data_IF_814623756539
#
_entry.id   IF_814623756539
#
_cell.length_a   1.000
_cell.length_b   1.000
_cell.length_c   1.000
_cell.angle_alpha   90.00
_cell.angle_beta   90.00
_cell.angle_gamma   90.00
#
_symmetry.space_group_name_H-M   'P 1'
#
loop_
_entity.id
_entity.type
_entity.pdbx_description
1 polymer ?
#
# COMPACT_ATOMS: atom_id res chain seq x y z
N UNK A 1 -19.39 3.54 -19.63
CA UNK A 1 -19.25 2.71 -19.18
C UNK A 1 -18.58 2.52 -18.31
N UNK A 2 -18.32 2.34 -16.95
CA UNK A 2 -17.30 2.67 -15.86
C UNK A 2 -16.15 1.61 -16.30
N UNK A 3 -16.98 0.39 -16.26
CA UNK A 3 -16.19 -1.10 -16.60
C UNK A 3 -14.98 -0.35 -17.78
N UNK A 4 -15.47 -0.23 -18.86
CA UNK A 4 -14.66 0.32 -19.85
C UNK A 4 -13.48 1.41 -19.57
N UNK A 5 -13.88 2.82 -18.65
CA UNK A 5 -13.70 3.68 -18.28
C UNK A 5 -12.13 3.23 -17.11
N UNK A 6 -12.58 2.28 -15.97
CA UNK A 6 -11.73 1.37 -15.69
C UNK A 6 -10.37 0.38 -15.98
N UNK A 7 -10.63 -0.18 -16.84
CA UNK A 7 -10.13 -1.34 -17.92
C UNK A 7 -9.17 0.10 -18.86
N UNK A 8 -9.76 1.20 -19.21
CA UNK A 8 -8.77 1.81 -19.81
C UNK A 8 -7.93 2.73 -19.34
N UNK A 9 -8.17 3.24 -17.67
CA UNK A 9 -7.70 3.61 -16.85
C UNK A 9 -5.83 2.79 -16.11
N UNK A 10 -6.61 1.52 -16.22
CA UNK A 10 -5.23 0.69 -16.08
C UNK A 10 -3.72 1.24 -16.67
N UNK A 11 -4.08 0.83 -17.96
CA UNK A 11 -2.84 0.36 -19.01
C UNK A 11 -2.18 2.50 -19.03
N UNK A 12 -3.04 3.24 -18.51
CA UNK A 12 -2.62 4.38 -18.45
C UNK A 12 -1.88 4.47 -17.31
N UNK A 13 -2.11 4.66 -15.99
CA UNK A 13 -1.69 4.75 -14.85
C UNK A 13 -0.44 4.11 -15.32
N UNK A 14 -0.05 2.73 -15.61
CA UNK A 14 0.70 2.00 -15.84
C UNK A 14 1.94 2.60 -16.90
N UNK A 15 1.58 3.11 -18.08
CA UNK A 15 2.29 3.99 -18.65
C UNK A 15 2.65 5.50 -18.25
N UNK A 16 1.68 6.28 -17.19
CA UNK A 16 2.22 7.34 -16.79
C UNK A 16 3.11 6.94 -15.59
N UNK A 17 3.03 5.78 -14.99
CA UNK A 17 4.02 5.47 -13.66
C UNK A 17 5.88 5.05 -14.59
N UNK A 18 5.72 4.50 -15.90
CA UNK A 18 6.87 4.14 -16.48
C UNK A 18 7.72 5.29 -16.88
N UNK A 19 6.61 6.69 -17.83
CA UNK A 19 7.16 7.42 -18.32
C UNK A 19 7.62 8.72 -16.94
N UNK A 20 7.23 7.96 -16.20
CA UNK A 20 7.89 9.47 -14.75
C UNK A 20 9.60 9.12 -14.66
N UNK A 21 9.72 8.14 -15.41
CA UNK A 21 11.63 7.96 -15.29
C UNK A 21 11.83 7.39 -13.96
N UNK A 22 10.68 7.46 -12.68
CA UNK A 22 11.24 7.26 -11.34
C UNK A 22 11.73 5.36 -11.09
N UNK A 23 12.85 5.58 -10.79
CA UNK A 23 13.52 4.33 -9.90
C UNK A 23 12.28 3.85 -8.47
N UNK A 24 11.49 4.31 -7.83
CA UNK A 24 10.79 4.30 -7.24
C UNK A 24 9.42 3.36 -7.05
N UNK A 25 8.87 4.57 -8.48
CA UNK A 25 7.51 3.58 -9.29
C UNK A 25 8.35 2.70 -10.14
N UNK A 26 9.49 2.03 -10.43
CA UNK A 26 9.29 0.75 -10.95
C UNK A 26 9.08 -0.26 -9.96
N UNK A 27 9.98 0.17 -8.73
CA UNK A 27 10.28 -0.80 -7.61
C UNK A 27 8.85 -1.07 -6.97
N UNK A 28 8.06 -0.08 -6.91
CA UNK A 28 6.77 -0.09 -6.38
C UNK A 28 6.28 -1.22 -6.96
N UNK A 29 6.36 -0.70 -8.86
CA UNK A 29 5.45 -1.70 -9.41
C UNK A 29 5.34 -3.09 -9.49
N UNK A 30 6.79 -3.49 -9.31
CA UNK A 30 7.62 -4.62 -9.35
C UNK A 30 7.19 -5.82 -8.05
N UNK A 31 7.04 -4.43 -6.84
CA UNK A 31 6.14 -5.23 -5.60
C UNK A 31 5.10 -6.05 -5.40
N UNK A 32 4.56 -4.75 -6.46
CA UNK A 32 3.11 -4.70 -6.77
C UNK A 32 2.78 -6.06 -7.49
N UNK A 33 3.30 -6.13 -8.76
CA UNK A 33 3.29 -7.03 -9.57
C UNK A 33 3.44 -8.31 -9.33
N UNK A 34 4.69 -8.92 -8.40
CA UNK A 34 4.94 -10.02 -7.88
C UNK A 34 4.02 -10.58 -6.59
N UNK A 35 3.37 -9.42 -6.02
CA UNK A 35 2.03 -9.50 -5.23
C UNK A 35 0.95 -10.37 -5.80
N UNK A 36 0.58 -9.43 -6.91
CA UNK A 36 -0.59 -9.58 -7.65
C UNK A 36 -0.60 -11.40 -8.19
N UNK A 37 0.87 -11.53 -8.72
CA UNK A 37 1.12 -12.86 -9.53
C UNK A 37 1.01 -13.73 -8.37
N UNK A 38 1.59 -13.63 -7.31
CA UNK A 38 1.97 -14.59 -6.06
C UNK A 38 0.03 -15.15 -5.63
N UNK A 39 -0.60 -14.44 -5.64
CA UNK A 39 -2.21 -14.98 -5.39
C UNK A 39 -3.02 -15.12 -6.65
N UNK A 40 -2.79 -14.81 -7.81
CA UNK A 40 -3.32 -15.12 -9.36
C UNK A 40 -3.34 -17.07 -9.18
N UNK A 41 -4.46 -16.74 -8.97
CA UNK A 41 -5.23 -18.72 -9.61
C UNK A 41 -4.70 -19.09 -10.89
N UNK A 42 -4.22 -17.73 -11.86
CA UNK A 42 -4.37 -18.35 -13.33
C UNK A 42 -2.31 -17.74 -13.42
N UNK A 43 -1.52 -17.80 -12.47
CA UNK A 43 0.14 -17.52 -12.38
C UNK A 43 0.87 -17.74 -13.94
N UNK A 44 0.27 -18.79 -14.27
CA UNK A 44 1.22 -19.45 -15.78
C UNK A 44 0.56 -18.80 -17.24
N UNK A 45 -0.76 -18.32 -17.30
CA UNK A 45 -1.03 -17.11 -17.85
C UNK A 45 -0.51 -15.33 -17.32
N UNK A 46 -0.26 -14.78 -16.60
CA UNK A 46 0.02 -13.78 -16.04
C UNK A 46 1.57 -13.63 -15.73
N UNK A 47 1.94 -14.49 -15.53
CA UNK A 47 3.77 -14.81 -16.04
C UNK A 47 3.92 -13.84 -17.66
N UNK A 48 3.77 -14.75 -17.99
CA UNK A 48 4.18 -14.85 -19.95
C UNK A 48 3.72 -13.39 -19.96
N UNK A 49 2.43 -13.11 -20.07
CA UNK A 49 1.98 -11.89 -20.28
C UNK A 49 2.79 -10.64 -19.65
N UNK A 50 3.11 -10.85 -18.69
CA UNK A 50 3.66 -9.94 -18.37
C UNK A 50 5.46 -9.81 -18.71
N UNK A 51 5.99 -11.04 -18.82
CA UNK A 51 7.18 -10.72 -19.90
C UNK A 51 6.89 -10.21 -20.91
N UNK A 52 6.36 -10.61 -21.67
CA UNK A 52 5.84 -10.53 -23.16
C UNK A 52 5.92 -8.87 -23.29
N UNK A 53 4.88 -8.58 -21.85
CA UNK A 53 4.51 -7.36 -22.04
C UNK A 53 5.81 -6.23 -21.49
N UNK A 54 6.46 -6.61 -21.11
CA UNK A 54 7.77 -6.18 -20.38
C UNK A 54 8.80 -6.38 -21.57
N UNK A 55 9.14 -7.27 -22.25
CA UNK A 55 9.89 -6.93 -23.53
C UNK A 55 9.81 -6.32 -24.86
N UNK A 56 8.60 -6.19 -24.74
CA UNK A 56 7.67 -5.41 -25.87
C UNK A 56 7.73 -3.85 -25.65
N UNK A 57 8.01 -3.29 -24.05
CA UNK A 57 8.57 -2.31 -23.32
C UNK A 57 9.42 -1.72 -23.62
N UNK A 58 10.48 -3.09 -23.47
CA UNK A 58 11.90 -2.12 -23.65
C UNK A 58 12.46 -1.52 -25.04
N UNK A 59 12.07 -1.82 -25.83
CA UNK A 59 12.06 -0.93 -27.14
C UNK A 59 11.54 0.62 -27.59
N UNK A 60 10.70 0.55 -26.49
CA UNK A 60 9.70 2.00 -25.97
C UNK A 60 10.44 2.96 -24.70
N UNK A 61 11.52 1.96 -24.02
CA UNK A 61 12.55 3.11 -23.26
C UNK A 61 13.26 3.69 -23.76
N UNK A 62 13.43 5.07 -23.51
CA UNK A 62 14.52 5.70 -24.00
C UNK A 62 16.23 5.84 -23.20
N UNK A 63 17.47 5.75 -24.13
CA UNK A 63 18.55 5.14 -23.93
C UNK A 63 18.73 5.64 -22.44
N UNK A 64 18.37 7.08 -21.69
CA UNK A 64 18.67 7.94 -20.70
C UNK A 64 17.94 6.97 -19.84
N UNK A 65 17.01 6.11 -19.87
CA UNK A 65 16.06 4.93 -18.96
C UNK A 65 17.42 4.03 -18.41
N UNK A 66 18.16 3.22 -19.23
CA UNK A 66 19.23 2.21 -19.57
C UNK A 66 19.78 2.99 -18.21
N UNK A 67 20.87 4.11 -19.14
CA UNK A 67 21.80 5.19 -18.12
C UNK A 67 21.32 4.98 -16.89
N UNK A 68 20.56 5.08 -16.14
CA UNK A 68 19.87 5.25 -15.09
C UNK A 68 19.47 4.33 -14.06
N UNK A 69 19.49 3.05 -15.09
CA UNK A 69 19.28 1.74 -14.04
C UNK A 69 20.75 1.04 -14.24
N UNK A 70 21.51 1.42 -14.57
CA UNK A 70 23.19 1.11 -14.15
C UNK A 70 23.93 1.83 -12.81
N UNK A 71 23.56 3.09 -12.67
CA UNK A 71 23.44 3.52 -11.35
C UNK A 71 23.28 2.93 -10.67
N UNK A 72 21.97 1.96 -10.65
CA UNK A 72 21.81 1.10 -9.26
C UNK A 72 23.17 0.78 -8.66
N UNK A 73 24.07 -0.17 -9.87
CA UNK A 73 25.30 -1.08 -9.24
C UNK A 73 25.99 -0.17 -8.44
N UNK A 74 26.24 1.10 -9.25
CA UNK A 74 27.38 2.16 -8.49
C UNK A 74 26.93 3.05 -7.97
N UNK A 75 26.01 2.92 -6.60
CA UNK A 75 24.88 3.90 -5.63
C UNK A 75 25.73 5.06 -5.03
N UNK A 76 26.95 4.31 -4.45
CA UNK A 76 28.33 5.47 -4.06
C UNK A 76 28.80 6.70 -4.85
N UNK A 77 28.14 6.53 -6.37
CA UNK A 77 28.40 7.64 -7.46
C UNK A 77 26.90 8.51 -7.22
N UNK A 78 26.22 8.09 -7.26
CA UNK A 78 24.81 8.60 -7.35
C UNK A 78 24.21 9.54 -6.34
N UNK A 79 24.73 10.52 -6.50
CA UNK A 79 24.69 11.84 -6.02
C UNK A 79 23.07 12.05 -5.62
N UNK A 80 22.12 11.39 -6.00
CA UNK A 80 20.93 11.20 -5.13
C UNK A 80 20.56 10.35 -4.29
N UNK A 81 20.95 9.21 -4.64
CA UNK A 81 21.00 8.14 -3.43
C UNK A 81 21.83 8.38 -2.05
N UNK A 82 22.89 9.41 -2.65
CA UNK A 82 23.77 9.08 -1.34
C UNK A 82 23.33 10.68 -0.73
N UNK A 83 23.12 11.49 -1.55
CA UNK A 83 22.27 12.57 -0.64
C UNK A 83 20.95 12.29 0.39
N UNK A 84 19.92 11.35 -0.19
CA UNK A 84 18.97 10.89 0.55
C UNK A 84 19.62 9.98 1.81
N UNK A 85 20.65 9.20 1.36
CA UNK A 85 21.49 8.94 2.91
C UNK A 85 21.76 9.64 3.91
N UNK A 86 22.56 11.00 3.46
CA UNK A 86 22.50 12.10 4.70
C UNK A 86 21.67 12.35 5.02
N UNK A 87 20.59 13.15 4.10
CA UNK A 87 19.66 13.84 4.95
C UNK A 87 18.53 13.09 6.27
N UNK A 88 18.78 11.33 5.99
CA UNK A 88 18.32 10.12 6.57
C UNK A 88 19.01 10.18 7.98
N UNK A 89 20.24 10.64 8.18
CA UNK A 89 21.33 10.27 8.97
C UNK A 89 21.32 11.91 10.04
N UNK A 90 20.96 13.25 9.08
CA UNK A 90 20.39 14.10 9.88
C UNK A 90 18.82 13.83 10.72
N UNK A 91 17.81 13.59 10.26
CA UNK A 91 16.71 13.27 10.70
C UNK A 91 16.66 12.59 11.78
N UNK A 92 18.03 11.08 11.61
CA UNK A 92 17.30 10.37 12.41
C UNK A 92 18.52 11.37 14.09
N UNK A 93 19.46 11.69 13.80
CA UNK A 93 20.50 12.43 14.86
C UNK A 93 19.33 13.11 15.51
N UNK A 94 18.35 14.48 14.72
CA UNK A 94 18.22 15.16 15.45
C UNK A 94 17.06 14.78 15.86
N UNK A 95 15.98 13.79 15.71
CA UNK A 95 15.26 13.09 16.71
C UNK A 95 15.46 12.37 17.50
N UNK A 96 17.00 12.16 17.28
CA UNK A 96 17.62 11.59 19.09
C UNK A 96 18.11 13.02 19.91
N UNK A 97 18.38 14.27 19.57
CA UNK A 97 18.03 14.88 20.09
C UNK A 97 16.73 15.66 20.61
N UNK A 98 15.99 15.08 19.60
CA UNK A 98 14.19 16.14 19.98
C UNK A 98 13.21 14.83 19.78
N UNK A 99 13.13 13.51 20.38
CA UNK A 99 12.60 12.13 20.44
C UNK A 99 11.05 12.77 20.51
N UNK A 100 10.34 13.38 21.51
CA UNK A 100 9.49 13.67 21.25
C UNK A 100 8.17 14.59 20.49
N UNK A 101 8.89 15.60 19.55
CA UNK A 101 8.22 16.59 18.77
C UNK A 101 9.20 16.56 17.74
N UNK A 102 10.22 16.09 17.71
CA UNK A 102 10.91 16.11 16.23
C UNK A 102 11.52 17.87 16.14
N UNK A 103 11.53 17.87 14.35
CA UNK A 103 12.18 18.91 13.89
C UNK A 103 10.55 20.48 14.13
N UNK A 104 9.67 20.26 13.86
CA UNK A 104 7.98 20.68 13.58
C UNK A 104 7.52 20.16 11.88
N UNK A 105 6.67 20.33 11.62
CA UNK A 105 6.24 20.21 9.79
C UNK A 105 7.20 21.07 8.76
N UNK A 106 7.49 20.55 7.85
CA UNK A 106 8.00 20.88 7.04
C UNK A 106 9.87 20.87 7.88
N UNK A 107 10.08 20.64 8.62
CA UNK A 107 11.36 20.29 9.65
C UNK A 107 12.92 20.41 8.96
N UNK A 108 12.23 19.83 7.85
CA UNK A 108 13.92 19.11 7.06
C UNK A 108 14.80 20.57 6.63
N UNK A 109 13.92 21.60 6.38
CA UNK A 109 13.87 23.14 5.97
C UNK A 109 15.10 24.22 7.45
N UNK A 110 15.35 23.37 8.62
CA UNK A 110 16.20 23.95 9.43
C UNK A 110 17.30 22.51 10.17
N UNK A 111 16.61 21.41 9.77
CA UNK A 111 17.86 20.27 9.90
C UNK A 111 18.75 19.71 8.88
N UNK A 112 18.01 19.77 7.48
CA UNK A 112 18.86 19.14 6.23
C UNK A 112 19.08 20.37 4.97
N UNK A 113 19.74 20.40 4.28
CA UNK A 113 19.20 20.87 2.99
C UNK A 113 18.24 20.55 1.69
N UNK A 114 17.69 19.33 2.06
CA UNK A 114 17.11 18.45 1.03
C UNK A 114 16.14 18.38 2.17
N UNK A 115 14.45 17.77 1.70
CA UNK A 115 13.48 17.05 2.05
C UNK A 115 13.77 15.67 1.75
N UNK A 116 13.03 15.12 2.82
CA UNK A 116 13.37 13.82 3.70
C UNK A 116 13.50 12.34 2.26
N UNK A 117 12.44 13.10 1.54
CA UNK A 117 12.07 11.69 0.64
C UNK A 117 11.91 10.39 0.97
N UNK A 118 11.31 10.38 1.99
CA UNK A 118 10.85 9.57 2.96
C UNK A 118 9.80 9.52 3.95
N UNK A 119 8.88 8.92 3.61
CA UNK A 119 7.30 8.89 4.58
C UNK A 119 7.66 8.26 5.94
N UNK A 120 8.33 7.68 6.62
CA UNK A 120 8.86 6.78 8.12
C UNK A 120 9.82 7.95 8.23
N UNK A 121 10.63 8.55 7.73
CA UNK A 121 12.05 9.58 8.18
C UNK A 121 11.20 10.78 8.07
N UNK A 122 10.13 11.46 7.18
CA UNK A 122 9.44 12.28 7.27
C UNK A 122 8.25 12.34 8.88
N UNK A 123 7.60 11.55 8.85
CA UNK A 123 7.10 11.05 10.35
C UNK A 123 7.92 11.54 11.80
N UNK A 124 9.06 10.38 11.78
CA UNK A 124 9.72 10.91 13.12
C UNK A 124 10.59 11.80 13.35
N UNK A 125 11.18 12.20 12.04
CA UNK A 125 12.34 13.38 12.25
C UNK A 125 11.19 14.98 12.79
N UNK A 126 10.09 14.75 11.61
CA UNK A 126 9.01 16.03 12.02
C UNK A 126 8.38 15.92 13.02
N UNK A 127 8.10 14.65 13.54
CA UNK A 127 7.07 14.55 14.78
C UNK A 127 7.50 13.85 16.17
N UNK A 128 8.76 12.89 16.09
CA UNK A 128 9.56 12.26 17.29
C UNK A 128 9.00 10.97 17.11
N UNK A 129 9.37 10.47 17.88
CA UNK A 129 8.98 9.02 17.84
C UNK A 129 7.49 8.36 18.37
N UNK A 130 6.75 9.08 19.18
CA UNK A 130 5.81 8.79 19.56
C UNK A 130 4.88 9.14 18.27
N UNK A 131 4.50 10.16 17.67
CA UNK A 131 3.72 10.16 16.49
C UNK A 131 3.95 9.01 15.71
N UNK A 132 5.38 9.01 15.07
CA UNK A 132 5.52 7.91 14.20
C UNK A 132 4.97 6.46 15.37
N UNK A 133 4.91 6.16 16.10
CA UNK A 133 4.24 4.87 16.64
C UNK A 133 3.18 4.88 16.34
N UNK A 134 1.99 6.03 16.46
CA UNK A 134 1.00 6.04 16.51
C UNK A 134 0.70 6.21 14.34
N UNK A 135 1.44 6.68 13.94
CA UNK A 135 1.00 6.66 12.48
C UNK A 135 1.50 5.08 11.97
N UNK A 136 2.35 4.58 12.39
CA UNK A 136 2.81 3.44 12.12
C UNK A 136 1.48 2.06 12.39
N UNK A 137 1.86 2.55 13.91
CA UNK A 137 0.07 1.58 14.66
C UNK A 137 -1.28 1.75 13.58
N UNK A 138 -1.00 2.66 13.14
CA UNK A 138 -2.74 2.77 12.34
C UNK A 138 -2.21 2.05 10.85
N UNK A 139 -1.47 1.95 10.48
CA UNK A 139 -0.73 1.11 8.84
C UNK A 139 -1.18 -0.41 9.42
N UNK A 140 -0.16 -0.73 10.62
CA UNK A 140 -0.17 -2.40 10.89
C UNK A 140 -1.41 -2.73 11.25
N UNK A 141 -2.47 -1.62 12.27
CA UNK A 141 -3.53 -2.42 12.74
C UNK A 141 -4.41 -2.17 11.33
N UNK A 142 -4.39 -1.59 10.23
CA UNK A 142 -5.31 -2.01 9.28
C UNK A 142 -5.04 -3.31 8.63
N UNK A 143 -3.79 -3.32 8.42
CA UNK A 143 -3.11 -4.39 7.56
C UNK A 143 -3.41 -5.85 8.71
N UNK A 144 -3.43 -5.73 9.69
CA UNK A 144 -3.76 -6.91 10.69
C UNK A 144 -5.81 -6.50 10.58
N UNK A 145 -6.46 -5.97 10.62
CA UNK A 145 -7.54 -6.01 9.90
C UNK A 145 -7.95 -6.70 8.76
N UNK A 146 -7.39 -6.31 8.16
CA UNK A 146 -7.95 -6.80 6.70
C UNK A 146 -7.35 -7.83 6.18
N UNK A 147 -6.45 -8.78 7.26
CA UNK A 147 -5.92 -9.74 7.40
C UNK A 147 -7.27 -11.08 8.08
N UNK A 148 -7.49 -10.43 9.20
CA UNK A 148 -8.29 -11.19 10.41
C UNK A 148 -9.47 -11.12 9.77
N UNK A 149 -10.07 -10.14 8.71
CA UNK A 149 -11.97 -10.06 8.92
C UNK A 149 -12.37 -11.21 7.71
N UNK A 150 -11.30 -11.66 6.99
CA UNK A 150 -11.61 -12.44 5.93
C UNK A 150 -11.68 -13.84 6.91
N UNK A 151 -11.06 -14.10 7.59
CA UNK A 151 -11.23 -15.33 8.91
C UNK A 151 -12.54 -15.49 9.53
N UNK A 152 -13.16 -14.61 10.09
CA UNK A 152 -14.01 -14.72 10.48
C UNK A 152 -15.49 -14.63 9.77
N UNK A 153 -15.26 -14.07 8.28
CA UNK A 153 -16.48 -14.43 7.56
C UNK A 153 -16.36 -15.83 7.00
N UNK A 154 -15.36 -16.44 7.00
CA UNK A 154 -15.35 -17.40 6.22
C UNK A 154 -16.25 -18.56 6.18
N UNK A 155 -16.64 -19.21 5.08
CA UNK A 155 -17.84 -20.28 4.72
C UNK A 155 -19.59 -19.52 5.09
N UNK A 156 -19.53 -18.22 5.77
CA UNK A 156 -20.81 -17.30 5.23
C UNK A 156 -21.17 -17.17 4.00
N UNK A 157 -22.34 -17.35 3.36
CA UNK A 157 -23.19 -17.48 1.70
C UNK A 157 -23.11 -15.71 1.97
N UNK A 158 -23.08 -15.39 0.71
CA UNK A 158 -22.96 -13.82 0.37
C UNK A 158 -21.87 -12.76 0.73
N UNK A 159 -21.20 -13.65 1.71
CA UNK A 159 -19.81 -12.63 2.35
C UNK A 159 -18.62 -12.79 1.19
N UNK A 160 -18.29 -13.39 0.30
CA UNK A 160 -16.98 -13.52 -0.51
C UNK A 160 -16.68 -12.14 -0.80
N UNK A 161 -17.30 -10.84 -1.34
CA UNK A 161 -16.68 -9.56 -1.25
C UNK A 161 -16.22 -9.10 -0.29
N UNK A 162 -16.29 -9.62 1.29
CA UNK A 162 -15.20 -9.10 1.92
C UNK A 162 -13.41 -9.80 1.48
N UNK A 163 -13.76 -10.91 1.57
CA UNK A 163 -12.30 -11.90 1.09
C UNK A 163 -11.77 -10.79 0.09
N UNK A 164 -12.75 -10.08 -0.95
CA UNK A 164 -11.97 -9.44 -2.38
C UNK A 164 -11.62 -7.97 -2.24
N UNK A 165 -12.10 -7.04 -1.31
CA UNK A 165 -12.12 -5.90 -0.81
C UNK A 165 -10.70 -5.72 0.07
N UNK A 166 -10.83 -6.53 0.83
CA UNK A 166 -9.74 -6.87 1.80
C UNK A 166 -8.57 -6.96 1.52
N UNK A 167 -8.34 -8.11 0.49
CA UNK A 167 -7.41 -7.81 -0.45
C UNK A 167 -6.70 -6.87 -1.55
N UNK A 168 -7.90 -6.27 -1.82
CA UNK A 168 -7.53 -4.96 -2.75
C UNK A 168 -6.93 -3.99 -1.79
N UNK A 169 -7.43 -3.67 -0.71
CA UNK A 169 -7.01 -2.47 0.40
C UNK A 169 -5.62 -3.14 0.54
N UNK A 170 -5.44 -4.36 0.98
CA UNK A 170 -4.17 -4.97 1.72
C UNK A 170 -3.25 -4.34 0.39
N UNK A 171 -3.34 -5.17 -0.49
CA UNK A 171 -2.36 -4.75 -1.45
C UNK A 171 -2.00 -3.18 -1.90
N UNK A 172 -3.06 -2.08 -2.06
CA UNK A 172 -2.70 -0.92 -2.35
C UNK A 172 -2.24 -0.16 -1.02
N UNK A 173 -2.44 -0.92 0.21
CA UNK A 173 -1.61 -0.10 1.66
C UNK A 173 -0.28 -0.74 1.23
N UNK A 174 0.23 -1.90 0.64
CA UNK A 174 1.38 -2.65 1.08
C UNK A 174 2.09 -1.73 -0.31
N UNK A 175 1.26 -1.37 -1.55
CA UNK A 175 2.09 -0.98 -2.82
C UNK A 175 2.43 0.86 -1.93
N UNK A 176 1.12 1.16 -1.65
CA UNK A 176 1.73 2.36 -0.89
C UNK A 176 2.61 2.76 0.48
N UNK A 177 3.29 1.94 0.77
CA UNK A 177 4.15 1.41 2.16
C UNK A 177 5.14 1.55 1.42
N UNK A 178 6.06 0.71 0.76
CA UNK A 178 6.64 0.56 -0.56
C UNK A 178 7.12 1.97 -1.38
N UNK A 179 6.26 2.21 -1.77
CA UNK A 179 6.43 3.85 -2.97
C UNK A 179 6.84 4.69 -1.92
N UNK A 180 6.32 4.70 -0.56
CA UNK A 180 6.71 5.41 0.11
C UNK A 180 7.90 6.05 0.89
N UNK A 181 8.82 4.62 0.99
CA UNK A 181 10.07 5.00 1.24
C UNK A 181 11.18 5.49 0.84
N UNK A 182 10.68 5.82 -0.22
CA UNK A 182 11.30 6.71 -0.92
C UNK A 182 10.72 7.96 -1.67
N UNK A 183 9.88 8.30 -0.85
CA UNK A 183 9.05 9.20 -1.44
C UNK A 183 8.71 9.86 -0.18
N UNK A 184 8.79 11.32 0.11
CA UNK A 184 8.03 11.94 1.09
C UNK A 184 6.44 12.19 1.23
N UNK A 185 5.72 11.54 1.50
CA UNK A 185 4.52 11.21 1.37
C UNK A 185 3.26 10.89 2.07
N UNK A 186 3.88 11.28 3.89
CA UNK A 186 3.47 10.93 5.15
C UNK A 186 1.78 11.51 4.74
N UNK A 187 2.13 12.64 4.84
CA UNK A 187 0.80 13.60 4.18
C UNK A 187 -0.44 13.48 3.61
N UNK A 188 -0.03 12.94 2.40
CA UNK A 188 -0.77 12.18 1.72
C UNK A 188 -2.17 12.01 2.01
N UNK A 189 -3.17 12.05 1.91
CA UNK A 189 -5.17 11.89 2.02
C UNK A 189 -4.95 10.64 1.53
N UNK A 190 -4.14 9.87 0.27
CA UNK A 190 -4.48 8.52 0.03
C UNK A 190 -4.29 7.47 1.00
N UNK A 191 -3.36 7.63 1.85
CA UNK A 191 -3.01 6.90 2.83
C UNK A 191 -4.66 6.84 3.82
N UNK A 192 -4.69 7.96 4.45
CA UNK A 192 -6.33 8.01 5.44
C UNK A 192 -7.22 7.82 4.39
N UNK A 193 -7.37 7.95 3.17
CA UNK A 193 -9.05 7.24 2.82
C UNK A 193 -8.78 5.48 2.64
N UNK A 194 -7.32 5.22 2.17
CA UNK A 194 -7.50 3.38 2.41
C UNK A 194 -7.81 3.16 3.43
N UNK A 195 -7.56 3.51 4.62
CA UNK A 195 -7.59 3.39 6.26
C UNK A 195 -8.72 3.50 6.29
N UNK A 196 -9.62 4.39 6.20
CA UNK A 196 -10.76 4.53 6.27
C UNK A 196 -11.96 4.19 5.38
N UNK A 197 -11.42 3.83 3.57
CA UNK A 197 -12.54 2.55 3.34
C UNK A 197 -12.42 1.39 3.74
N UNK A 198 -11.39 0.73 4.53
CA UNK A 198 -10.51 -0.19 5.43
C UNK A 198 -11.59 -0.97 6.35
N UNK A 199 -12.05 0.68 7.53
CA UNK A 199 -12.99 0.40 8.52
C UNK A 199 -14.27 0.76 8.23
N UNK A 200 -14.50 1.22 7.21
CA UNK A 200 -15.93 0.87 6.64
C UNK A 200 -16.50 -0.17 5.76
N UNK A 201 -15.34 -1.28 5.35
CA UNK A 201 -15.36 -2.68 5.42
C UNK A 201 -15.51 -3.77 6.02
N UNK A 202 -14.33 -3.21 6.98
CA UNK A 202 -14.96 -3.93 8.70
C UNK A 202 -16.43 -4.16 9.15
N UNK A 203 -17.15 -2.45 9.52
CA UNK A 203 -18.19 -2.54 9.57
C UNK A 203 -19.55 -3.00 9.47
N UNK A 204 -18.99 -2.80 7.84
CA UNK A 204 -20.41 -3.06 7.08
C UNK A 204 -20.22 -4.94 7.11
N UNK A 205 -18.92 -5.71 6.61
CA UNK A 205 -18.78 -6.91 6.64
C UNK A 205 -18.89 -7.42 8.89
N UNK A 206 -18.88 -7.03 9.50
CA UNK A 206 -19.52 -7.11 11.37
C UNK A 206 -20.71 -7.01 10.83
N UNK A 207 -21.57 -6.19 10.84
CA UNK A 207 -23.00 -5.82 10.68
C UNK A 207 -23.52 -6.89 9.97
N UNK A 208 -23.50 -7.28 8.89
CA UNK A 208 -23.81 -8.06 7.79
C UNK A 208 -24.11 -9.68 8.56
N UNK A 209 -22.67 -9.91 9.45
CA UNK A 209 -22.69 -10.79 10.18
C UNK A 209 -23.56 -11.17 10.86
N UNK A 210 -23.70 -10.13 11.46
CA UNK A 210 -24.94 -9.96 13.00
C UNK A 210 -26.27 -10.45 11.98
N UNK A 211 -26.51 -9.86 11.51
CA UNK A 211 -28.10 -9.65 11.01
C UNK A 211 -28.18 -11.48 10.50
N UNK A 212 -26.99 -12.24 9.83
CA UNK A 212 -27.34 -13.10 9.15
C UNK A 212 -26.87 -14.30 10.08
N UNK A 213 -26.07 -13.70 11.34
CA UNK A 213 -26.46 -14.51 12.67
C UNK A 213 -27.96 -14.53 12.68
N UNK A 214 -28.29 -13.59 13.63
CA UNK A 214 -29.42 -13.47 14.22
C UNK A 214 -30.38 -13.89 13.06
N UNK A 215 -30.67 -13.81 11.87
CA UNK A 215 -31.70 -14.32 11.11
C UNK A 215 -31.73 -16.28 10.99
N UNK A 216 -29.86 -16.72 10.85
CA UNK A 216 -30.09 -17.77 11.48
C UNK A 216 -30.59 -18.72 12.52
N UNK A 217 -30.37 -18.29 13.70
CA UNK A 217 -31.03 -18.20 15.16
C UNK A 217 -32.63 -18.35 14.84
N UNK A 218 -32.99 -17.04 14.39
CA UNK A 218 -34.53 -17.22 14.11
C UNK A 218 -35.48 -18.24 13.40
N UNK A 219 -34.81 -18.69 12.61
CA UNK A 219 -34.68 -19.81 11.69
C UNK A 219 -35.31 -21.46 12.10
N UNK A 220 -33.56 -21.33 12.91
CA UNK A 220 -33.05 -22.59 13.55
C UNK A 220 -34.96 -22.70 14.95
N UNK A 221 -34.69 -21.77 15.63
CA UNK A 221 -35.70 -21.91 16.74
C UNK A 221 -36.92 -22.04 16.27
N UNK A 222 -37.92 -21.47 14.69
CA UNK A 222 -38.72 -22.30 14.34
C UNK A 222 -38.68 -23.47 13.91
N UNK A 223 -38.02 -24.09 13.33
CA UNK A 223 -38.13 -25.54 13.24
C UNK A 223 -38.24 -26.31 14.00
N UNK A 224 -37.26 -25.85 14.92
CA UNK A 224 -37.22 -26.54 16.17
C UNK A 224 -38.39 -26.56 17.08
N UNK A 225 -39.58 -25.60 16.88
CA UNK A 225 -40.95 -25.95 17.52
C UNK A 225 -42.38 -26.27 16.72
N UNK A 226 -41.50 -26.30 15.30
CA UNK A 226 -42.45 -27.05 14.35
C UNK A 226 -42.46 -28.54 14.06
N UNK A 227 -41.12 -29.00 14.68
CA UNK A 227 -41.40 -30.43 14.67
C UNK A 227 -42.25 -31.35 15.73
N UNK A 228 -43.06 -32.18 14.84
CA UNK A 228 -44.27 -32.93 15.72
C UNK A 228 -44.12 -33.76 16.81
N UNK A 229 -44.75 -33.78 17.60
CA UNK A 229 -44.29 -34.34 18.89
C UNK A 229 -44.58 -36.05 18.22
#
# INVERSE_FOLDING_TARGET
>A
NIRIAIFMAIPLMFASALSSWSRGAFLTMGVLAMLLIWHSKRKYLVIPLFLVGSFLAIDYLPEEWFGRMETIQTYQQDKSAAGRLEVWKDGWNHTLEHPFVGAGFEGWRHVSMRDWHSAPIEIFSEHGFIAFGMWASLIIGTLFSLSSLPKKVKGVKGMEWVNNYCYMLRLSLIAFCVGTLILGLSYWDILYHLIFIAVLVKQFALKELEEKTNNGKIIGDKRTRMAPL
#
